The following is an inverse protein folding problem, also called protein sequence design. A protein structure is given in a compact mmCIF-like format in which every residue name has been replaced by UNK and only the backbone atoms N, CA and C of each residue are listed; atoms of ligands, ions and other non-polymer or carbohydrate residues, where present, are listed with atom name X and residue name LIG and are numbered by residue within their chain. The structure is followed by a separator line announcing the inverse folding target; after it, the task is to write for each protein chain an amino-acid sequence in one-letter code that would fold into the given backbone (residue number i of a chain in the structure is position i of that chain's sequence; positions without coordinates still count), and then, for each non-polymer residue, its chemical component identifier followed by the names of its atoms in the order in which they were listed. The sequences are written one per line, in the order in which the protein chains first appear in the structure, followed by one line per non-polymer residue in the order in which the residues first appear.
data_IF_114240879039
#
_entry.id   IF_114240879039
#
_cell.length_a   1.000
_cell.length_b   1.000
_cell.length_c   1.000
_cell.angle_alpha   90.00
_cell.angle_beta   90.00
_cell.angle_gamma   90.00
#
_symmetry.space_group_name_H-M   'P 1'
#
loop_
_entity.id
_entity.type
_entity.pdbx_description
1 polymer ?
#
# COMPACT_ATOMS: atom_id res chain seq x y z
N UNK A 1 60.69 -42.53 3.67
CA UNK A 1 60.50 -41.27 3.67
C UNK A 1 59.37 -40.44 3.15
N UNK A 2 58.82 -39.49 3.56
CA UNK A 2 57.30 -39.41 3.56
C UNK A 2 57.61 -38.87 2.33
N UNK A 3 55.72 -38.50 1.73
CA UNK A 3 55.02 -37.54 1.57
C UNK A 3 53.75 -37.81 0.52
N UNK A 4 52.64 -37.75 1.32
CA UNK A 4 51.56 -36.83 1.29
C UNK A 4 50.92 -36.64 -0.12
N UNK A 5 49.48 -37.09 -0.58
CA UNK A 5 49.17 -36.23 -1.08
C UNK A 5 47.09 -36.75 -1.01
N UNK A 6 46.75 -35.76 -0.14
CA UNK A 6 45.29 -35.20 0.19
C UNK A 6 44.70 -34.84 -0.75
N UNK A 7 43.15 -35.24 -0.75
CA UNK A 7 42.20 -34.55 -1.91
C UNK A 7 41.98 -34.60 -3.18
N UNK A 8 40.53 -35.12 -3.43
CA UNK A 8 39.37 -33.86 -3.21
C UNK A 8 38.05 -34.79 -3.22
N UNK A 9 37.24 -34.61 -2.36
CA UNK A 9 35.49 -34.81 -1.93
C UNK A 9 34.58 -33.74 -1.65
N UNK A 10 34.72 -32.57 -2.37
CA UNK A 10 33.73 -31.63 -2.12
C UNK A 10 32.38 -32.02 -2.64
N UNK A 11 31.34 -32.56 -2.61
CA UNK A 11 30.16 -32.29 -3.04
C UNK A 11 28.83 -31.07 -2.75
N UNK A 12 29.28 -30.55 -3.82
CA UNK A 12 28.63 -28.82 -4.06
C UNK A 12 27.18 -29.28 -4.14
N UNK A 13 26.32 -29.13 -2.83
CA UNK A 13 25.05 -29.32 -2.89
C UNK A 13 24.91 -27.85 -2.14
N UNK A 14 24.03 -27.25 -3.97
CA UNK A 14 23.28 -26.17 -4.00
C UNK A 14 21.91 -26.51 -2.86
N UNK A 15 21.77 -25.95 -1.94
CA UNK A 15 20.52 -25.66 -1.44
C UNK A 15 19.53 -24.04 -1.82
N UNK A 16 18.35 -24.71 -2.33
CA UNK A 16 17.69 -23.73 -2.70
C UNK A 16 17.81 -22.27 -1.72
N UNK A 17 17.28 -21.02 -2.33
CA UNK A 17 16.66 -19.90 -1.67
C UNK A 17 15.29 -20.28 -1.71
N UNK A 18 15.02 -20.00 -0.97
CA UNK A 18 12.95 -20.09 -0.57
C UNK A 18 12.82 -18.21 -0.30
N UNK A 19 12.44 -17.80 -1.81
CA UNK A 19 12.00 -16.52 -1.92
C UNK A 19 10.65 -16.60 -1.16
N UNK A 20 10.14 -16.54 0.20
CA UNK A 20 9.78 -15.80 0.35
C UNK A 20 9.03 -14.63 0.53
N UNK A 21 8.10 -14.46 -0.55
CA UNK A 21 7.27 -13.03 -0.84
C UNK A 21 6.52 -12.66 0.08
N UNK A 22 6.72 -11.68 1.00
CA UNK A 22 5.98 -10.82 1.89
C UNK A 22 4.71 -9.91 1.10
N UNK A 23 3.63 -10.28 1.97
CA UNK A 23 2.48 -9.27 1.50
C UNK A 23 2.87 -7.73 1.99
N UNK A 24 3.18 -7.13 1.02
CA UNK A 24 2.99 -5.65 0.71
C UNK A 24 2.55 -4.85 1.83
N UNK A 25 2.34 -4.30 2.53
CA UNK A 25 1.81 -3.78 3.80
C UNK A 25 2.38 -2.47 3.94
N UNK A 26 3.10 -1.63 3.23
CA UNK A 26 4.00 -0.70 3.69
C UNK A 26 3.58 0.75 3.43
N UNK A 27 3.51 0.99 5.18
CA UNK A 27 2.40 2.19 5.41
C UNK A 27 2.51 3.12 4.96
N UNK A 28 4.17 3.34 4.89
CA UNK A 28 4.56 4.78 4.52
C UNK A 28 6.18 4.90 3.83
N UNK A 29 6.35 5.02 2.71
CA UNK A 29 7.77 5.42 2.13
C UNK A 29 8.14 6.68 2.81
N UNK A 30 7.92 7.26 3.79
CA UNK A 30 8.35 8.49 4.54
C UNK A 30 9.67 8.01 5.73
N UNK A 31 10.64 8.14 6.32
CA UNK A 31 11.64 8.34 7.23
C UNK A 31 11.08 7.51 8.28
N UNK A 32 11.50 6.29 8.69
CA UNK A 32 10.85 5.87 9.99
C UNK A 32 11.19 6.60 11.30
N UNK A 33 10.34 7.50 11.75
CA UNK A 33 9.27 7.43 12.90
C UNK A 33 9.08 6.16 13.78
N UNK A 34 9.68 6.02 15.10
CA UNK A 34 9.25 5.09 16.03
C UNK A 34 7.85 4.44 15.48
N UNK A 35 7.75 3.61 15.07
CA UNK A 35 6.69 2.74 14.87
C UNK A 35 4.94 2.78 15.81
N UNK A 36 4.59 3.43 14.71
CA UNK A 36 3.30 4.13 14.99
C UNK A 36 2.37 2.85 15.50
N UNK A 37 2.10 2.62 17.35
CA UNK A 37 1.43 1.74 17.76
C UNK A 37 -0.05 1.84 17.53
N UNK A 38 -0.79 2.85 17.10
CA UNK A 38 -2.09 2.55 16.34
C UNK A 38 -1.97 2.32 15.16
N UNK A 39 -1.04 2.19 14.07
CA UNK A 39 -0.75 1.80 12.50
C UNK A 39 -0.36 0.19 12.99
N UNK A 40 0.27 -0.01 13.24
CA UNK A 40 0.60 -1.29 14.22
C UNK A 40 -0.82 -2.24 14.13
N UNK A 41 -1.65 -2.12 15.37
CA UNK A 41 -3.13 -2.21 15.32
C UNK A 41 -4.10 -2.59 14.37
N UNK A 42 -3.97 -1.03 13.61
CA UNK A 42 -4.40 -1.22 12.36
C UNK A 42 -4.10 -2.36 11.17
N UNK A 43 -3.09 -2.28 10.83
CA UNK A 43 -2.52 -3.30 10.19
C UNK A 43 -2.82 -4.85 10.47
N UNK A 44 -2.22 -4.83 11.67
CA UNK A 44 -2.91 -6.04 12.42
C UNK A 44 -4.38 -6.51 12.02
N UNK A 45 -5.43 -5.81 12.20
CA UNK A 45 -7.09 -5.68 11.98
C UNK A 45 -7.08 -6.00 10.64
N UNK A 46 -6.68 -5.04 9.73
CA UNK A 46 -6.62 -5.07 8.41
C UNK A 46 -6.21 -6.67 7.53
N UNK A 47 -4.85 -7.05 8.11
CA UNK A 47 -4.79 -8.38 7.88
C UNK A 47 -5.51 -9.32 8.10
N UNK A 48 -6.39 -9.50 8.75
CA UNK A 48 -7.19 -10.01 9.22
C UNK A 48 -8.90 -9.31 8.30
N UNK A 49 -8.81 -8.53 7.71
CA UNK A 49 -10.31 -7.90 7.65
C UNK A 49 -10.75 -7.54 8.22
N UNK A 50 -10.35 -7.36 9.55
CA UNK A 50 -11.33 -6.62 10.20
C UNK A 50 -11.28 -5.15 9.95
N UNK A 51 -12.22 -4.67 9.14
CA UNK A 51 -12.14 -3.47 8.51
C UNK A 51 -13.40 -2.66 9.79
N UNK A 52 -14.06 -3.35 10.31
CA UNK A 52 -14.58 -2.50 11.34
C UNK A 52 -13.69 -2.44 12.67
N UNK A 53 -12.39 -2.92 13.27
CA UNK A 53 -12.02 -2.97 14.02
C UNK A 53 -11.04 -1.60 13.71
N UNK A 54 -10.64 -1.76 12.22
CA UNK A 54 -9.69 -0.97 11.83
C UNK A 54 -10.18 0.37 11.58
N UNK A 55 -11.30 0.63 10.79
CA UNK A 55 -11.87 2.13 11.42
C UNK A 55 -12.42 2.55 12.85
N UNK A 56 -12.82 1.69 13.70
CA UNK A 56 -12.89 2.19 14.93
C UNK A 56 -11.42 2.68 15.99
N UNK A 57 -10.42 1.98 15.70
CA UNK A 57 -9.17 2.62 15.84
C UNK A 57 -8.04 3.76 15.18
N UNK A 58 -8.63 4.05 13.65
CA UNK A 58 -8.65 5.32 13.07
C UNK A 58 -9.53 6.11 13.52
N UNK A 59 -11.05 6.40 13.56
CA UNK A 59 -11.47 7.62 14.27
C UNK A 59 -11.16 7.62 15.45
N UNK A 60 -10.67 7.05 16.85
CA UNK A 60 -10.29 6.88 17.88
C UNK A 60 -8.85 8.36 17.55
N UNK A 61 -8.06 7.45 16.61
CA UNK A 61 -6.68 8.27 16.60
C UNK A 61 -6.63 9.69 16.04
N UNK A 62 -7.67 9.63 15.17
CA UNK A 62 -8.13 11.08 14.29
C UNK A 62 -8.47 12.34 15.16
N UNK A 63 -9.29 11.40 16.21
CA UNK A 63 -10.06 12.45 17.53
C UNK A 63 -8.66 13.02 18.13
N UNK A 64 -7.93 12.41 18.01
CA UNK A 64 -6.57 12.77 19.04
C UNK A 64 -5.59 13.55 18.09
N UNK A 65 -4.81 13.22 16.89
CA UNK A 65 -4.14 13.85 15.97
C UNK A 65 -5.17 13.96 14.10
N UNK A 66 -5.99 14.68 14.61
CA UNK A 66 -6.87 15.51 13.33
C UNK A 66 -5.77 15.55 11.96
N UNK A 67 -4.17 15.65 12.51
CA UNK A 67 -3.81 16.39 11.59
C UNK A 67 -2.64 14.95 11.23
N UNK A 68 -2.62 13.70 11.13
CA UNK A 68 -2.17 12.48 10.95
C UNK A 68 -2.27 11.89 9.27
N UNK A 69 -1.75 12.42 8.14
CA UNK A 69 -2.31 12.12 6.55
C UNK A 69 -2.41 10.58 6.89
N UNK A 70 -1.40 9.85 7.56
CA UNK A 70 -1.46 8.22 7.29
C UNK A 70 -2.78 7.41 7.82
N UNK A 71 -3.43 8.03 8.97
CA UNK A 71 -4.77 7.93 9.51
C UNK A 71 -5.63 8.47 9.05
N UNK A 72 -5.71 9.47 8.11
CA UNK A 72 -6.44 9.76 6.79
C UNK A 72 -6.86 8.56 5.72
N UNK A 73 -5.38 8.22 5.14
CA UNK A 73 -4.94 7.48 4.33
C UNK A 73 -5.68 5.88 4.46
N UNK A 74 -5.26 5.37 6.10
CA UNK A 74 -5.42 4.34 6.95
C UNK A 74 -7.19 4.00 6.49
N UNK A 75 -7.92 5.13 6.89
CA UNK A 75 -9.14 5.24 7.75
C UNK A 75 -9.96 5.27 6.16
N UNK A 76 -9.31 5.92 5.14
CA UNK A 76 -10.25 6.06 3.48
C UNK A 76 -10.47 4.27 3.15
N UNK A 77 -8.54 3.51 3.80
CA UNK A 77 -8.51 2.74 2.89
C UNK A 77 -9.89 1.49 4.00
N UNK A 78 -9.59 1.43 5.12
CA UNK A 78 -10.94 0.72 5.76
C UNK A 78 -12.00 0.50 5.61
N UNK A 79 -12.09 1.78 5.25
CA UNK A 79 -13.86 2.23 4.95
C UNK A 79 -13.77 1.59 3.15
N UNK A 80 -13.14 1.79 2.23
CA UNK A 80 -13.24 1.58 0.86
C UNK A 80 -13.30 0.00 1.05
N UNK A 81 -12.74 -0.94 1.76
CA UNK A 81 -12.50 -2.34 1.93
C UNK A 81 -13.53 -3.22 2.94
N UNK A 82 -14.27 -2.01 3.75
CA UNK A 82 -15.48 -2.88 4.05
C UNK A 82 -16.72 -2.88 3.52
N UNK A 83 -17.39 -3.74 4.57
CA UNK A 83 -18.94 -3.59 4.20
C UNK A 83 -19.72 -2.06 3.74
N UNK A 84 -20.29 -2.06 2.60
CA UNK A 84 -20.83 -0.64 2.28
C UNK A 84 -20.21 0.31 2.00
N UNK A 85 -19.28 0.48 1.51
CA UNK A 85 -18.28 1.70 1.65
C UNK A 85 -18.59 3.30 1.55
N UNK A 86 -19.54 4.08 1.97
CA UNK A 86 -19.45 5.39 1.76
C UNK A 86 -18.41 5.82 1.11
N UNK A 87 -18.33 6.09 -0.69
CA UNK A 87 -17.17 6.81 -1.36
C UNK A 87 -17.30 8.30 -1.25
N UNK A 88 -18.45 8.79 -0.85
CA UNK A 88 -17.82 10.28 -0.18
C UNK A 88 -16.92 10.25 1.05
N UNK A 89 -17.34 9.37 1.84
CA UNK A 89 -16.64 9.46 3.64
C UNK A 89 -15.03 9.02 2.74
N UNK A 90 -14.84 7.83 1.93
CA UNK A 90 -13.33 7.42 1.39
C UNK A 90 -12.91 9.02 0.95
N UNK A 91 -13.63 9.19 0.01
CA UNK A 91 -13.29 10.81 -0.93
C UNK A 91 -13.03 11.76 -0.13
N UNK A 92 -13.42 11.84 0.91
CA UNK A 92 -12.82 13.24 1.87
C UNK A 92 -11.91 12.78 2.83
N UNK A 93 -11.78 11.49 2.97
CA UNK A 93 -10.58 11.28 4.24
C UNK A 93 -9.15 10.81 3.07
N UNK A 94 -8.74 10.32 1.92
CA UNK A 94 -7.93 10.43 0.71
C UNK A 94 -7.97 12.12 0.41
N UNK A 95 -8.72 12.85 0.34
CA UNK A 95 -8.39 14.44 0.09
C UNK A 95 -7.84 14.98 0.97
N UNK A 96 -8.33 14.75 2.24
CA UNK A 96 -7.26 15.36 3.67
C UNK A 96 -6.15 14.96 3.79
N UNK A 97 -5.88 13.15 3.22
CA UNK A 97 -4.99 12.83 3.43
C UNK A 97 -3.31 13.31 3.10
N UNK A 98 -3.90 13.81 1.71
CA UNK A 98 -3.31 14.57 0.16
C UNK A 98 -3.03 15.99 0.73
N UNK A 99 -3.97 16.53 1.40
CA UNK A 99 -3.96 18.13 1.28
C UNK A 99 -2.82 18.22 2.81
N UNK A 100 -2.75 17.14 3.58
CA UNK A 100 -1.97 17.16 4.85
C UNK A 100 -0.57 16.75 4.43
N UNK A 101 -0.39 15.93 3.49
CA UNK A 101 0.93 15.46 2.88
C UNK A 101 0.80 15.12 0.92
N UNK A 102 0.80 16.28 0.54
CA UNK A 102 0.92 16.43 -0.86
C UNK A 102 1.47 15.04 -1.60
N UNK A 103 2.38 14.64 -1.18
CA UNK A 103 3.02 13.79 -1.55
C UNK A 103 3.35 12.30 -1.05
N UNK A 104 2.08 11.99 -0.07
CA UNK A 104 1.38 10.64 0.40
C UNK A 104 1.76 9.72 -0.96
N UNK A 105 2.54 9.12 -1.13
CA UNK A 105 2.44 7.60 -2.17
C UNK A 105 1.29 6.73 -2.27
N UNK A 106 1.10 6.40 -0.28
CA UNK A 106 -0.11 5.57 -0.45
C UNK A 106 -1.32 5.41 -0.49
N UNK A 107 -1.75 7.17 -0.33
CA UNK A 107 -2.94 8.07 -0.19
C UNK A 107 -2.80 8.54 -1.92
N UNK A 108 -1.83 8.89 -2.95
CA UNK A 108 -2.04 8.13 -3.82
C UNK A 108 -2.66 7.43 -5.09
N UNK A 109 -1.87 6.24 -4.39
CA UNK A 109 -1.98 4.81 -5.10
C UNK A 109 -4.33 4.41 -4.93
N UNK A 110 -4.16 5.20 -3.34
CA UNK A 110 -5.85 4.05 -3.43
C UNK A 110 -6.95 5.08 -3.39
N UNK A 111 -6.57 6.69 -3.68
CA UNK A 111 -7.91 7.35 -3.95
C UNK A 111 -8.02 7.10 -5.73
N UNK A 112 -6.77 6.60 -6.51
CA UNK A 112 -6.39 6.04 -7.70
C UNK A 112 -7.45 5.24 -8.07
N UNK A 113 -7.37 4.21 -7.46
CA UNK A 113 -8.38 2.98 -7.01
C UNK A 113 -9.77 3.26 -7.02
N UNK A 114 -9.98 4.48 -5.42
CA UNK A 114 -11.33 4.60 -5.53
C UNK A 114 -12.01 5.15 -6.38
N UNK A 115 -11.64 5.72 -7.03
CA UNK A 115 -11.26 6.77 -8.41
C UNK A 115 -12.03 5.42 -9.55
N UNK A 116 -11.15 4.67 -10.19
CA UNK A 116 -11.73 3.26 -10.67
C UNK A 116 -13.12 2.85 -10.18
N UNK A 117 -13.60 2.97 -8.73
CA UNK A 117 -14.29 2.24 -8.79
C UNK A 117 -15.78 2.87 -8.79
N UNK A 118 -15.68 4.37 -8.86
CA UNK A 118 -16.60 5.46 -9.42
C UNK A 118 -16.42 5.36 -11.32
N UNK A 119 -15.54 4.65 -11.64
CA UNK A 119 -15.72 4.40 -12.98
C UNK A 119 -14.62 6.14 -13.81
N UNK A 120 -14.12 6.76 -13.17
CA UNK A 120 -13.22 7.64 -13.10
C UNK A 120 -11.86 7.70 -13.54
N UNK A 121 -12.03 7.01 -14.63
CA UNK A 121 -10.50 6.90 -15.26
C UNK A 121 -9.32 8.16 -15.01
N UNK A 122 -10.59 9.58 -15.60
CA UNK A 122 -9.32 10.73 -15.77
C UNK A 122 -8.32 10.72 -14.60
N UNK A 123 -9.64 10.70 -13.42
CA UNK A 123 -9.04 11.00 -12.14
C UNK A 123 -8.06 9.75 -11.68
N UNK A 124 -8.53 8.75 -11.68
CA UNK A 124 -7.05 7.41 -11.37
C UNK A 124 -6.09 7.64 -12.03
N UNK A 125 -5.93 8.04 -13.02
CA UNK A 125 -4.63 8.36 -13.85
C UNK A 125 -3.59 9.54 -13.74
N UNK A 126 -4.53 10.77 -13.33
CA UNK A 126 -3.76 12.23 -12.41
C UNK A 126 -3.02 11.55 -11.38
N UNK A 127 -3.44 10.79 -10.68
CA UNK A 127 -3.20 10.11 -9.50
C UNK A 127 -1.51 9.11 -9.86
N UNK A 128 -1.98 8.28 -10.91
CA UNK A 128 -0.99 7.80 -11.53
C UNK A 128 0.27 8.75 -12.19
N UNK A 129 -0.18 9.66 -13.08
CA UNK A 129 1.19 10.67 -12.61
C UNK A 129 1.54 11.57 -11.76
N UNK A 130 1.06 11.75 -10.81
CA UNK A 130 1.41 12.13 -9.54
C UNK A 130 2.79 11.06 -9.10
N UNK A 131 2.43 9.85 -9.07
CA UNK A 131 2.96 8.71 -8.78
C UNK A 131 4.57 8.72 -9.32
N UNK A 132 4.50 8.62 -10.91
CA UNK A 132 5.22 9.14 -12.07
C UNK A 132 6.42 10.42 -11.69
N UNK A 133 5.78 10.89 -11.24
CA UNK A 133 6.65 12.09 -10.77
C UNK A 133 7.60 11.95 -9.56
N UNK A 134 6.58 11.23 -8.61
CA UNK A 134 7.29 10.97 -7.14
C UNK A 134 8.40 10.00 -7.17
N UNK A 135 8.58 8.93 -8.00
CA UNK A 135 8.97 7.27 -8.01
C UNK A 135 10.16 7.10 -9.04
N UNK A 136 10.51 8.52 -9.50
CA UNK A 136 12.05 8.51 -10.94
C UNK A 136 12.44 6.76 -10.80
N UNK A 137 12.57 6.28 -9.95
CA UNK A 137 13.44 4.85 -10.25
C UNK A 137 12.34 3.54 -9.89
N UNK A 138 11.00 4.24 -9.89
CA UNK A 138 9.46 3.15 -9.62
C UNK A 138 9.17 2.99 -8.29
N UNK A 139 8.38 3.09 -7.13
CA UNK A 139 7.84 2.69 -6.71
C UNK A 139 6.49 1.65 -6.41
N UNK A 140 6.34 1.03 -5.30
CA UNK A 140 5.03 -0.06 -5.62
C UNK A 140 3.83 0.55 -5.24
N UNK A 141 3.81 1.80 -4.98
CA UNK A 141 2.35 2.06 -5.24
C UNK A 141 1.87 3.20 -6.56
N UNK A 142 2.98 3.18 -7.41
CA UNK A 142 2.88 3.26 -9.03
C UNK A 142 2.54 2.25 -9.58
N UNK A 143 3.76 1.22 -9.09
CA UNK A 143 3.12 -0.02 -9.85
C UNK A 143 1.61 -0.75 -10.05
N UNK A 144 0.85 -0.40 -8.42
CA UNK A 144 0.07 -1.10 -7.97
C UNK A 144 -1.12 -0.68 -8.83
N UNK A 145 -0.80 0.80 -9.11
CA UNK A 145 -1.80 1.60 -9.32
C UNK A 145 -2.20 1.71 -11.13
N UNK A 146 -0.65 1.48 -11.48
CA UNK A 146 -0.92 1.27 -13.07
C UNK A 146 -1.13 0.28 -13.26
N UNK A 147 -1.22 -1.42 -12.34
CA UNK A 147 -2.02 -2.29 -13.12
C UNK A 147 -3.44 -2.45 -12.66
N UNK A 148 -3.62 -1.90 -11.52
CA UNK A 148 -5.39 -1.39 -11.49
C UNK A 148 -6.06 -0.12 -12.47
N UNK A 149 -5.28 0.30 -13.38
CA UNK A 149 -5.95 1.54 -14.54
C UNK A 149 -5.75 0.40 -15.77
N UNK A 150 -4.85 -0.38 -16.00
CA UNK A 150 -4.76 -0.80 -17.02
C UNK A 150 -5.40 -2.55 -16.99
N UNK A 151 -6.02 -2.73 -15.58
CA UNK A 151 -6.83 -3.55 -15.76
C UNK A 151 -8.26 -3.19 -15.83
N UNK A 152 -8.45 -2.22 -15.41
CA UNK A 152 -9.96 -1.38 -15.51
C UNK A 152 -10.48 -1.13 -16.64
N UNK A 153 -9.15 -0.39 -17.65
CA UNK A 153 -9.34 -0.10 -19.48
C UNK A 153 -9.22 -1.63 -20.27
N UNK A 154 -8.73 -2.83 -19.93
CA UNK A 154 -9.21 -3.56 -20.59
C UNK A 154 -10.43 -4.51 -20.29
N UNK A 155 -10.92 -4.10 -19.57
CA UNK A 155 -12.13 -4.71 -18.45
C UNK A 155 -13.39 -3.86 -19.27
N UNK A 156 -13.11 -2.68 -19.72
CA UNK A 156 -14.21 -1.78 -20.21
C UNK A 156 -14.15 -2.41 -21.07
N UNK A 157 -12.92 -2.18 -22.18
CA UNK A 157 -13.06 -2.44 -23.71
C UNK A 157 -13.96 -3.77 -24.23
N UNK A 158 -14.12 -4.48 -23.39
CA UNK A 158 -14.86 -5.90 -23.21
C UNK A 158 -16.24 -5.83 -23.22
N UNK A 159 -16.62 -4.71 -22.57
CA UNK A 159 -18.34 -4.47 -22.72
C UNK A 159 -18.98 -3.69 -23.91
#
# INVERSE_FOLDING_TARGET
MNTVQRHASIIALMAASAALAAPGDDPSAGAAAAADPVIEKVLAANAQADWRRSQALLREALGKDPRNADYHNLYAYAIRKGPDPSLDLVFKHYHEALRINPTHRGAHEYIGEAYLMQRNLAKAKEHLDALDRMCFFGCEEYSMLKKAVAEFEANSAKK
#
